data_IF_471435040911
#
_entry.id   IF_471435040911
#
_cell.length_a   1.000
_cell.length_b   1.000
_cell.length_c   1.000
_cell.angle_alpha   90.00
_cell.angle_beta   90.00
_cell.angle_gamma   90.00
#
_symmetry.space_group_name_H-M   'P 1'
#
loop_
_entity.id
_entity.type
_entity.pdbx_description
1 polymer ?
#
# COMPACT_ATOMS: atom_id res chain seq x y z
N UNK A 1 -0.82 -19.10 -24.83
CA UNK A 1 -2.34 -18.30 -24.86
C UNK A 1 -1.91 -17.08 -23.98
N UNK A 2 -2.81 -15.99 -24.08
CA UNK A 2 -2.40 -14.99 -23.02
C UNK A 2 -2.72 -15.16 -21.64
N UNK A 3 -1.91 -15.04 -20.91
CA UNK A 3 -1.97 -15.27 -19.76
C UNK A 3 -3.06 -14.53 -19.22
N UNK A 4 -3.52 -15.66 -17.94
CA UNK A 4 -4.69 -15.15 -16.93
C UNK A 4 -4.75 -14.39 -16.02
N UNK A 5 -4.84 -13.06 -15.24
CA UNK A 5 -3.90 -12.51 -14.00
C UNK A 5 -5.19 -12.08 -13.34
N UNK A 6 -5.54 -12.61 -12.14
CA UNK A 6 -6.23 -12.12 -11.20
C UNK A 6 -5.96 -10.62 -10.48
N UNK A 7 -6.69 -9.87 -10.37
CA UNK A 7 -6.74 -8.81 -9.20
C UNK A 7 -7.03 -8.47 -8.62
N UNK A 8 -6.57 -7.93 -7.43
CA UNK A 8 -7.34 -7.90 -5.99
C UNK A 8 -6.69 -6.83 -5.34
N UNK A 9 -7.29 -6.16 -4.69
CA UNK A 9 -6.85 -4.64 -4.10
C UNK A 9 -7.67 -4.33 -2.75
N UNK A 10 -6.81 -4.21 -1.51
CA UNK A 10 -7.19 -4.03 -0.21
C UNK A 10 -6.38 -3.29 -0.13
N UNK A 11 -6.68 -1.89 0.37
CA UNK A 11 -6.03 -0.95 0.97
C UNK A 11 -6.24 -0.32 2.85
N UNK A 12 -5.93 -0.16 3.65
CA UNK A 12 -6.30 -0.02 4.63
C UNK A 12 -4.75 0.40 5.92
N UNK A 13 -4.63 1.71 5.96
CA UNK A 13 -3.67 1.99 7.04
C UNK A 13 -4.25 1.91 8.32
N UNK A 14 -4.37 1.00 9.31
CA UNK A 14 -4.95 0.86 10.52
C UNK A 14 -4.21 1.39 11.88
N UNK A 15 -4.57 2.44 12.16
CA UNK A 15 -4.13 2.78 13.49
C UNK A 15 -5.28 2.46 14.54
N UNK A 16 -4.57 1.79 15.66
CA UNK A 16 -5.02 0.87 16.47
C UNK A 16 -5.83 1.78 17.53
N UNK A 17 -5.97 3.04 17.51
CA UNK A 17 -6.29 4.06 18.77
C UNK A 17 -6.98 4.48 18.00
N UNK A 18 -7.70 4.12 16.75
CA UNK A 18 -8.52 4.91 15.86
C UNK A 18 -10.14 4.31 15.75
N UNK A 19 -11.38 4.89 15.60
CA UNK A 19 -12.66 4.08 15.48
C UNK A 19 -12.47 2.99 14.14
N UNK A 20 -13.37 1.88 14.76
CA UNK A 20 -13.34 1.02 13.69
C UNK A 20 -13.70 1.15 12.73
N UNK A 21 -12.73 0.91 11.66
CA UNK A 21 -13.17 1.16 9.70
C UNK A 21 -14.32 -0.09 9.48
N UNK A 22 -15.28 0.38 9.15
CA UNK A 22 -16.41 -0.66 8.83
C UNK A 22 -17.15 -0.90 7.19
N UNK A 23 -17.76 -1.40 6.91
CA UNK A 23 -18.41 -1.60 5.49
C UNK A 23 -18.05 -0.22 4.60
N UNK A 24 -19.05 0.48 5.45
CA UNK A 24 -19.89 1.91 5.37
C UNK A 24 -18.20 2.83 4.53
N UNK A 25 -17.98 2.90 5.22
CA UNK A 25 -16.58 3.87 4.90
C UNK A 25 -15.88 3.56 3.63
N UNK A 26 -15.82 2.00 3.73
CA UNK A 26 -14.59 1.47 2.33
C UNK A 26 -15.58 1.73 1.18
N UNK A 27 -16.31 1.32 1.28
CA UNK A 27 -17.79 1.63 0.05
C UNK A 27 -18.22 3.08 0.02
N UNK A 28 -17.92 4.37 0.77
CA UNK A 28 -17.78 5.49 0.80
C UNK A 28 -16.93 5.97 0.16
N UNK A 29 -15.48 5.09 0.66
CA UNK A 29 -13.99 5.89 0.04
C UNK A 29 -13.92 5.01 -1.18
N UNK A 30 -13.77 3.94 -1.33
CA UNK A 30 -13.55 3.65 -2.38
C UNK A 30 -13.92 2.07 -2.37
N UNK A 31 -14.71 1.57 -3.33
CA UNK A 31 -14.92 0.28 -3.58
C UNK A 31 -15.24 0.06 -5.46
N UNK A 32 -14.86 -0.92 -6.20
CA UNK A 32 -14.63 -0.96 -7.35
C UNK A 32 -14.69 -2.97 -7.77
N UNK A 33 -15.44 -3.35 -8.53
CA UNK A 33 -15.39 -5.02 -8.41
C UNK A 33 -15.45 -4.68 -10.13
N UNK A 34 -14.93 -6.25 -10.57
CA UNK A 34 -15.35 -6.85 -12.16
C UNK A 34 -13.79 -5.96 -12.64
N UNK A 35 -14.67 -6.08 -13.82
CA UNK A 35 -14.29 -5.11 -15.30
C UNK A 35 -14.22 -3.83 -14.88
N UNK A 36 -15.08 -3.02 -14.20
CA UNK A 36 -14.40 -1.77 -14.00
C UNK A 36 -13.10 -1.58 -13.10
N UNK A 37 -12.25 -2.23 -12.23
CA UNK A 37 -11.12 -1.93 -11.85
C UNK A 37 -10.21 -1.72 -12.82
N UNK A 38 -9.92 -2.86 -14.04
CA UNK A 38 -9.50 -2.46 -15.47
C UNK A 38 -10.06 -0.98 -16.34
N UNK A 39 -11.20 -0.94 -16.25
CA UNK A 39 -11.56 0.35 -17.06
C UNK A 39 -10.93 1.70 -16.19
N UNK A 40 -11.26 1.71 -14.73
CA UNK A 40 -10.72 2.83 -13.93
C UNK A 40 -8.72 2.95 -14.15
N UNK A 41 -8.16 1.65 -14.13
CA UNK A 41 -6.68 1.67 -14.37
C UNK A 41 -6.29 2.26 -15.53
N UNK A 42 -6.71 1.75 -16.63
CA UNK A 42 -6.65 2.53 -17.94
C UNK A 42 -7.85 3.58 -18.28
N UNK A 43 -7.69 4.53 -17.56
CA UNK A 43 -8.59 6.03 -17.28
C UNK A 43 -7.72 6.79 -17.83
N UNK A 44 -7.03 7.84 -18.37
CA UNK A 44 -6.82 8.92 -18.20
C UNK A 44 -6.61 10.12 -17.08
N UNK A 45 -7.77 9.36 -16.09
CA UNK A 45 -8.30 10.24 -14.95
C UNK A 45 -8.42 8.79 -13.95
N UNK A 46 -7.80 7.87 -13.51
CA UNK A 46 -8.24 6.83 -12.75
C UNK A 46 -8.66 7.53 -11.04
N UNK A 47 -9.81 6.96 -10.64
CA UNK A 47 -10.05 6.94 -8.87
C UNK A 47 -8.72 6.74 -8.30
N UNK A 48 -8.35 5.38 -8.85
CA UNK A 48 -6.87 4.83 -8.14
C UNK A 48 -6.04 4.77 -8.82
N UNK A 49 -5.19 5.95 -8.35
CA UNK A 49 -3.46 5.95 -9.27
C UNK A 49 -3.07 5.08 -8.74
N UNK A 50 -3.07 4.12 -8.17
CA UNK A 50 -2.11 3.19 -7.54
C UNK A 50 -1.35 2.16 -8.60
N UNK A 51 -1.35 0.79 -7.68
CA UNK A 51 -0.62 -0.01 -8.11
C UNK A 51 -1.49 -1.09 -9.70
N UNK A 52 -2.43 -0.63 -9.69
CA UNK A 52 -3.51 -1.25 -11.36
C UNK A 52 -2.88 -0.51 -12.29
N UNK A 53 -2.79 1.06 -12.17
CA UNK A 53 -2.36 1.65 -13.46
C UNK A 53 -1.24 1.23 -13.73
N UNK A 54 -0.22 1.09 -12.99
CA UNK A 54 1.23 0.59 -13.06
C UNK A 54 0.96 -0.36 -13.82
N UNK A 55 0.10 -1.84 -13.18
CA UNK A 55 0.54 -3.40 -13.90
C UNK A 55 -0.50 -3.22 -14.82
N UNK A 56 -1.22 -3.04 -15.30
CA UNK A 56 -2.20 -2.52 -16.73
C UNK A 56 -1.39 -1.79 -17.57
N UNK A 57 -0.78 -1.43 -17.23
CA UNK A 57 0.53 -0.34 -18.30
C UNK A 57 1.45 -1.41 -18.58
N UNK A 58 1.94 -1.86 -17.49
CA UNK A 58 3.07 -2.93 -18.05
C UNK A 58 2.68 -4.09 -18.55
N UNK A 59 1.79 -4.77 -18.19
CA UNK A 59 1.34 -6.40 -18.78
C UNK A 59 0.83 -5.79 -20.40
N UNK A 60 -0.21 -4.43 -20.63
CA UNK A 60 -0.33 -3.93 -22.03
C UNK A 60 1.11 -3.69 -22.82
N UNK A 61 1.88 -2.97 -22.03
CA UNK A 61 3.42 -3.17 -23.41
C UNK A 61 4.17 -4.40 -23.40
N UNK A 62 3.91 -5.63 -22.57
CA UNK A 62 5.08 -6.58 -22.71
C UNK A 62 4.35 -7.76 -23.65
N UNK A 63 3.03 -7.71 -23.71
CA UNK A 63 1.92 -8.33 -24.73
C UNK A 63 0.77 -8.84 -24.55
N UNK A 64 0.16 -9.71 -25.16
CA UNK A 64 -1.70 -9.86 -24.67
C UNK A 64 -1.37 -10.67 -23.50
N UNK A 65 -2.49 -9.98 -22.57
CA UNK A 65 -3.00 -10.95 -21.52
C UNK A 65 -4.68 -10.43 -20.88
N UNK A 66 -4.83 -11.51 -19.96
CA UNK A 66 -6.29 -11.59 -19.96
C UNK A 66 -6.46 -11.23 -18.29
N UNK A 67 -6.79 -9.93 -18.38
CA UNK A 67 -7.38 -9.36 -17.03
C UNK A 67 -8.39 -10.59 -16.26
N UNK A 68 -8.47 -11.09 -15.17
CA UNK A 68 -9.25 -11.44 -14.41
C UNK A 68 -9.83 -10.53 -13.60
N UNK A 69 -10.59 -9.25 -13.17
CA UNK A 69 -10.42 -8.26 -11.92
C UNK A 69 -11.82 -8.86 -10.53
N UNK A 70 -11.05 -9.04 -9.46
CA UNK A 70 -11.88 -9.66 -8.79
C UNK A 70 -12.39 -8.75 -7.78
N UNK A 71 -12.22 -7.55 -7.03
CA UNK A 71 -12.62 -6.59 -6.18
C UNK A 71 -11.40 -6.00 -5.74
N UNK A 72 -11.70 -4.90 -5.45
CA UNK A 72 -10.99 -3.70 -4.97
C UNK A 72 -12.05 -2.75 -4.13
N UNK A 73 -10.74 -2.50 -2.65
CA UNK A 73 -11.32 -1.72 -1.56
C UNK A 73 -10.26 -0.52 -0.91
N UNK A 74 -10.42 0.33 -0.65
CA UNK A 74 -9.65 1.21 -0.08
C UNK A 74 -10.72 2.13 1.34
N UNK A 75 -9.84 2.55 2.25
CA UNK A 75 -10.35 3.30 3.42
C UNK A 75 -9.27 4.27 4.03
N UNK A 76 -8.31 4.08 2.90
CA UNK A 76 -6.99 5.07 3.31
C UNK A 76 -6.48 4.98 4.53
N UNK A 77 -6.51 5.96 5.29
CA UNK A 77 -6.05 5.69 6.56
C UNK A 77 -7.05 5.85 7.34
N UNK A 78 -7.51 4.70 8.38
CA UNK A 78 -8.63 4.65 9.26
C UNK A 78 -7.98 3.42 10.43
N UNK A 79 -9.20 3.26 11.36
CA UNK A 79 -9.37 2.25 12.69
C UNK A 79 -8.85 0.81 11.98
N UNK A 80 -8.81 -0.09 12.94
CA UNK A 80 -8.86 -1.33 12.28
C UNK A 80 -10.03 -1.65 11.54
N UNK A 81 -9.85 -2.59 10.91
CA UNK A 81 -11.36 -3.50 10.15
C UNK A 81 -11.90 -3.95 11.09
N UNK A 82 -13.31 -3.48 10.81
CA UNK A 82 -14.30 -4.57 11.44
C UNK A 82 -14.11 -6.00 10.99
N UNK A 83 -14.19 -7.31 11.81
CA UNK A 83 -13.92 -8.32 11.41
C UNK A 83 -14.36 -8.70 10.61
N UNK A 84 -16.05 -8.86 10.43
CA UNK A 84 -17.20 -9.09 10.25
C UNK A 84 -17.13 -8.76 8.82
N UNK A 85 -17.21 -7.46 8.35
CA UNK A 85 -16.54 -6.87 7.01
C UNK A 85 -15.47 -7.41 6.14
N UNK A 86 -14.67 -7.70 6.85
CA UNK A 86 -13.35 -8.24 6.57
C UNK A 86 -13.33 -9.61 6.15
N UNK A 87 -13.82 -10.18 7.09
CA UNK A 87 -14.68 -11.92 6.78
C UNK A 87 -14.98 -11.82 5.06
N UNK A 88 -16.23 -11.32 5.23
CA UNK A 88 -16.98 -10.83 3.77
C UNK A 88 -16.35 -10.64 2.76
N UNK A 89 -15.25 -9.45 2.85
CA UNK A 89 -14.28 -9.40 1.45
C UNK A 89 -13.38 -10.72 1.43
N UNK A 90 -12.89 -11.31 2.13
CA UNK A 90 -11.61 -12.67 2.07
C UNK A 90 -12.91 -13.57 1.42
N UNK A 91 -14.29 -13.59 1.85
CA UNK A 91 -14.74 -14.74 0.99
C UNK A 91 -15.19 -14.21 -0.38
N UNK A 92 -15.28 -13.21 -0.89
CA UNK A 92 -15.83 -12.61 -1.85
C UNK A 92 -14.44 -12.71 -2.91
N UNK A 93 -13.04 -13.08 -2.46
CA UNK A 93 -12.34 -12.88 -2.85
C UNK A 93 -12.32 -14.61 -3.23
N UNK A 94 -12.38 -15.25 -2.50
CA UNK A 94 -12.14 -16.58 -2.53
C UNK A 94 -13.14 -17.62 -3.54
N UNK A 95 -14.61 -16.69 -3.43
CA UNK A 95 -15.24 -17.46 -4.17
C UNK A 95 -15.03 -17.40 -6.05
N UNK A 96 -14.81 -16.06 -5.83
CA UNK A 96 -14.41 -15.02 -7.35
C UNK A 96 -13.07 -15.90 -8.08
N UNK A 97 -12.21 -16.02 -6.81
CA UNK A 97 -10.76 -16.61 -7.88
C UNK A 97 -11.32 -18.19 -7.71
N UNK A 98 -12.39 -18.76 -7.51
CA UNK A 98 -12.52 -20.23 -7.57
C UNK A 98 -13.05 -20.43 -8.70
N UNK A 99 -13.78 -19.49 -9.16
CA UNK A 99 -15.20 -19.24 -10.00
C UNK A 99 -14.00 -18.95 -11.90
N UNK A 100 -12.67 -18.33 -11.55
CA UNK A 100 -12.78 -17.96 -12.30
C UNK A 100 -10.81 -18.54 -13.09
N UNK A 101 -10.70 -19.59 -11.84
CA UNK A 101 -9.57 -20.71 -12.70
C UNK A 101 -9.77 -21.57 -14.10
N UNK A 102 -8.84 -21.84 -14.17
CA UNK A 102 -7.86 -21.61 -14.02
C UNK A 102 -7.16 -20.14 -14.22
N UNK A 103 -6.16 -19.65 -13.36
CA UNK A 103 -5.58 -18.50 -13.65
C UNK A 103 -4.08 -18.59 -13.76
N UNK A 104 -3.20 -18.11 -14.50
CA UNK A 104 -1.51 -17.78 -14.77
C UNK A 104 -0.81 -17.31 -13.77
N UNK A 105 -1.53 -16.34 -12.74
CA UNK A 105 -1.17 -15.55 -11.84
C UNK A 105 -1.85 -14.72 -11.35
N UNK A 106 -1.24 -13.88 -9.90
CA UNK A 106 -2.17 -13.60 -9.17
C UNK A 106 -1.28 -11.70 -8.94
N UNK A 107 -2.32 -10.35 -8.97
CA UNK A 107 -1.64 -9.44 -8.51
C UNK A 107 -2.96 -8.49 -7.74
N UNK A 108 -1.65 -8.68 -6.80
CA UNK A 108 -2.48 -7.60 -5.02
C UNK A 108 -1.91 -6.67 -4.98
N UNK A 109 -2.54 -5.62 -4.92
CA UNK A 109 -2.31 -4.27 -4.43
C UNK A 109 -2.89 -3.97 -2.96
N UNK A 110 -2.01 -4.17 -2.22
CA UNK A 110 -2.39 -3.96 -0.34
C UNK A 110 -1.41 -2.70 0.36
N UNK A 111 -1.86 -2.25 1.26
CA UNK A 111 -1.17 -1.16 2.07
C UNK A 111 -0.27 -1.96 2.93
N UNK A 112 -0.25 -3.23 3.60
CA UNK A 112 0.41 -4.01 4.37
C UNK A 112 0.03 -3.17 5.72
N UNK A 113 -0.49 -2.23 6.21
CA UNK A 113 -0.57 -2.05 7.95
C UNK A 113 -1.79 -2.16 8.02
N UNK A 114 -2.50 -3.17 7.94
CA UNK A 114 -4.17 -3.54 8.03
C UNK A 114 -4.00 -4.04 9.43
N UNK A 115 -4.63 -3.67 10.55
CA UNK A 115 -5.40 -4.34 11.82
C UNK A 115 -6.55 -4.91 11.77
N UNK A 116 -7.30 -5.99 11.71
CA UNK A 116 -8.73 -5.98 12.45
C UNK A 116 -9.10 -6.06 13.86
N UNK A 117 -10.10 -5.75 14.27
CA UNK A 117 -10.96 -5.78 15.15
C UNK A 117 -10.52 -7.17 16.29
N UNK A 118 -10.04 -8.26 15.41
CA UNK A 118 -9.34 -9.60 15.62
C UNK A 118 -8.65 -10.40 15.50
N UNK A 119 -8.56 -10.37 13.76
CA UNK A 119 -7.39 -10.84 13.16
C UNK A 119 -6.17 -9.45 12.79
N UNK A 120 -5.22 -9.32 13.81
CA UNK A 120 -4.21 -8.97 13.68
C UNK A 120 -2.85 -8.93 12.49
N UNK A 121 -3.48 -9.29 11.44
CA UNK A 121 -2.52 -9.74 10.36
C UNK A 121 -3.68 -9.78 9.02
N UNK A 122 -4.59 -9.38 8.86
CA UNK A 122 -5.44 -9.15 7.40
C UNK A 122 -5.15 -9.68 6.38
N UNK A 123 -3.82 -8.64 5.82
CA UNK A 123 -2.84 -8.71 4.63
C UNK A 123 -2.65 -10.38 4.45
N UNK A 124 -1.63 -10.95 5.28
CA UNK A 124 -1.46 -12.47 5.75
C UNK A 124 -2.36 -13.39 5.40
N UNK A 125 -3.90 -12.71 6.42
CA UNK A 125 -4.62 -13.91 5.95
C UNK A 125 -5.38 -13.81 4.35
N UNK A 126 -5.54 -12.50 3.83
CA UNK A 126 -5.61 -12.57 2.34
C UNK A 126 -4.97 -13.33 1.79
N UNK A 127 -3.55 -13.00 1.82
CA UNK A 127 -2.42 -13.47 1.04
C UNK A 127 -2.28 -15.13 1.04
N UNK A 128 -2.65 -15.86 2.16
CA UNK A 128 -2.58 -17.15 2.09
C UNK A 128 -3.98 -17.74 1.43
N UNK A 129 -4.99 -16.94 1.84
CA UNK A 129 -6.45 -18.01 1.50
C UNK A 129 -5.94 -17.97 -0.09
N UNK A 130 -5.61 -16.26 -1.14
CA UNK A 130 -5.02 -16.38 -2.17
C UNK A 130 -4.34 -18.07 -2.37
N UNK A 131 -3.55 -17.76 -1.84
CA UNK A 131 -1.76 -19.30 -2.15
C UNK A 131 -2.72 -20.46 -1.97
N UNK A 132 -3.55 -20.71 -1.11
CA UNK A 132 -4.29 -21.49 -1.27
C UNK A 132 -5.34 -22.07 -2.17
N UNK A 133 -5.78 -21.58 -2.89
CA UNK A 133 -6.44 -21.56 -3.80
C UNK A 133 -5.94 -21.85 -4.87
N UNK A 134 -4.90 -21.05 -5.58
CA UNK A 134 -3.94 -20.90 -6.80
C UNK A 134 -2.51 -21.89 -6.65
N UNK A 135 -2.89 -22.27 -5.55
CA UNK A 135 -1.59 -23.37 -5.82
C UNK A 135 -0.08 -22.90 -5.56
N UNK A 136 1.30 -23.76 -5.18
CA UNK A 136 2.20 -23.38 -5.09
C UNK A 136 3.01 -22.80 -6.53
N UNK A 137 2.41 -22.84 -8.03
CA UNK A 137 3.06 -23.05 -8.83
C UNK A 137 2.72 -21.39 -10.03
N UNK A 138 1.64 -20.77 -9.65
CA UNK A 138 1.02 -19.41 -9.55
C UNK A 138 1.64 -18.40 -8.81
N UNK A 139 2.17 -17.82 -9.85
CA UNK A 139 3.25 -16.81 -9.31
C UNK A 139 1.89 -15.57 -8.41
N UNK A 140 2.27 -15.30 -7.73
CA UNK A 140 1.62 -14.21 -6.73
C UNK A 140 2.26 -13.15 -6.63
N UNK A 141 2.30 -11.86 -6.95
CA UNK A 141 2.97 -10.33 -6.39
C UNK A 141 2.00 -9.58 -6.12
N UNK A 142 2.71 -8.92 -4.90
CA UNK A 142 1.93 -7.74 -4.38
C UNK A 142 3.13 -6.73 -4.22
N UNK A 143 2.23 -5.53 -4.30
CA UNK A 143 2.63 -4.00 -4.28
C UNK A 143 2.33 -3.73 -2.19
N UNK A 144 3.52 -2.91 -1.66
CA UNK A 144 2.52 -2.28 -0.59
C UNK A 144 3.22 -1.38 -0.25
N UNK A 145 2.78 -0.59 0.11
CA UNK A 145 3.11 0.88 1.23
C UNK A 145 4.49 0.79 1.81
N UNK A 146 5.41 2.03 1.91
CA UNK A 146 6.44 1.63 2.55
C UNK A 146 6.48 1.57 4.11
N UNK A 147 4.62 2.14 4.36
CA UNK A 147 4.40 2.07 5.96
C UNK A 147 3.80 0.69 6.45
N UNK A 148 4.24 -0.85 5.03
CA UNK A 148 3.93 -1.51 6.10
C UNK A 148 4.73 -2.29 6.88
N UNK A 149 3.70 -2.89 7.57
CA UNK A 149 4.20 -3.87 9.22
C UNK A 149 3.95 -5.57 8.33
N UNK A 150 4.82 -5.87 7.28
CA UNK A 150 4.70 -7.13 7.25
C UNK A 150 5.27 -7.99 7.94
N UNK A 151 4.51 -8.99 7.85
CA UNK A 151 4.22 -11.01 8.28
C UNK A 151 5.27 -11.15 7.92
N UNK A 152 5.59 -12.85 8.06
CA UNK A 152 6.21 -13.67 7.71
C UNK A 152 5.31 -14.63 6.72
N UNK A 153 4.01 -14.47 7.59
CA UNK A 153 3.00 -14.85 6.36
C UNK A 153 2.52 -14.39 5.35
N UNK A 154 2.37 -13.12 5.14
CA UNK A 154 2.72 -12.11 4.01
C UNK A 154 3.74 -12.59 3.07
N UNK A 155 5.15 -12.77 3.00
CA UNK A 155 6.15 -13.29 2.65
C UNK A 155 6.09 -14.73 2.08
N UNK A 156 5.72 -15.31 2.84
CA UNK A 156 5.74 -16.90 2.41
C UNK A 156 4.64 -17.35 1.95
N UNK A 157 3.46 -16.55 1.37
CA UNK A 157 2.32 -16.49 0.78
C UNK A 157 2.56 -15.91 -0.92
N UNK A 158 3.35 -15.23 -0.80
CA UNK A 158 4.00 -14.42 -2.53
C UNK A 158 5.35 -14.50 -3.39
N UNK A 159 5.47 -14.78 -4.04
CA UNK A 159 6.30 -15.21 -4.74
C UNK A 159 7.28 -13.82 -4.84
N UNK A 160 7.23 -12.39 -5.14
CA UNK A 160 7.62 -11.24 -4.47
C UNK A 160 6.59 -9.64 -3.86
N UNK A 161 7.49 -9.72 -3.22
CA UNK A 161 6.91 -8.06 -2.46
C UNK A 161 7.44 -6.77 -3.01
N UNK A 162 6.83 -5.83 -3.19
CA UNK A 162 7.51 -4.66 -4.13
C UNK A 162 6.39 -3.35 -2.92
N UNK A 163 7.68 -2.73 -2.44
CA UNK A 163 7.31 -1.74 -1.55
C UNK A 163 7.33 -0.58 -2.59
N UNK A 164 7.08 0.60 -2.21
CA UNK A 164 7.14 2.41 -2.37
C UNK A 164 8.50 2.25 -1.92
N UNK A 165 8.80 3.24 -2.58
CA UNK A 165 10.40 3.86 -2.76
C UNK A 165 9.95 5.11 -1.79
N UNK A 166 9.51 6.32 -2.25
CA UNK A 166 9.09 7.31 -1.55
C UNK A 166 7.88 7.94 -0.87
N UNK A 167 8.13 8.56 0.68
CA UNK A 167 7.65 9.50 1.16
C UNK A 167 7.63 10.89 0.47
N UNK A 168 6.95 11.76 0.59
CA UNK A 168 5.17 11.67 0.48
C UNK A 168 5.62 10.45 -1.14
N UNK A 169 4.30 9.95 -0.82
CA UNK A 169 3.59 8.85 -1.93
C UNK A 169 3.71 9.00 -3.76
N UNK A 170 4.84 9.30 -4.48
CA UNK A 170 4.59 9.78 -6.12
C UNK A 170 5.11 8.72 -6.42
N UNK A 171 4.98 7.41 -6.49
CA UNK A 171 5.96 6.19 -7.11
C UNK A 171 5.03 4.63 -7.38
N UNK A 172 3.73 5.13 -6.93
CA UNK A 172 2.86 4.05 -6.42
C UNK A 172 2.50 3.28 -8.06
N UNK A 173 2.33 4.24 -9.09
CA UNK A 173 2.18 3.70 -10.50
C UNK A 173 3.53 3.02 -11.12
N UNK A 174 4.41 3.27 -10.89
CA UNK A 174 5.92 2.91 -11.12
C UNK A 174 5.73 1.47 -10.66
N UNK A 175 5.40 1.65 -9.35
CA UNK A 175 5.74 -0.18 -8.80
C UNK A 175 4.89 -1.31 -9.06
N UNK A 176 3.44 -0.62 -9.31
CA UNK A 176 2.90 -1.42 -9.98
C UNK A 176 3.49 -1.78 -11.33
N UNK A 177 3.98 -1.06 -12.38
CA UNK A 177 5.15 -1.32 -13.37
C UNK A 177 5.74 -2.44 -13.49
N UNK A 178 6.44 -2.04 -12.24
CA UNK A 178 7.33 -2.95 -11.36
C UNK A 178 6.81 -4.47 -11.51
N UNK A 179 5.96 -4.25 -10.85
CA UNK A 179 5.13 -5.68 -10.69
C UNK A 179 4.66 -6.24 -11.79
N UNK A 180 3.75 -5.83 -12.90
CA UNK A 180 3.38 -6.23 -14.14
C UNK A 180 4.99 -6.54 -15.19
N UNK A 181 5.92 -6.11 -14.68
CA UNK A 181 7.26 -7.13 -15.41
C UNK A 181 7.20 -7.87 -14.91
N UNK A 182 7.64 -8.28 -13.84
CA UNK A 182 8.11 -8.82 -12.72
C UNK A 182 7.06 -10.13 -13.06
N UNK A 183 6.09 -9.83 -12.90
CA UNK A 183 5.32 -11.08 -13.40
C UNK A 183 5.18 -11.62 -15.05
N UNK A 184 5.77 -10.97 -15.78
CA UNK A 184 6.45 -11.58 -16.95
C UNK A 184 7.21 -12.16 -17.01
N UNK A 185 8.51 -11.96 -16.47
CA UNK A 185 9.37 -12.79 -16.11
C UNK A 185 9.16 -14.04 -15.04
N UNK A 186 8.23 -14.32 -13.91
CA UNK A 186 7.63 -15.39 -13.47
C UNK A 186 7.01 -15.96 -14.64
N UNK A 187 6.16 -15.47 -15.13
CA UNK A 187 4.96 -16.31 -16.25
C UNK A 187 6.26 -17.29 -17.15
N UNK A 188 7.22 -16.58 -17.80
CA UNK A 188 8.32 -17.27 -18.32
C UNK A 188 9.02 -18.70 -17.68
N UNK A 189 8.64 -18.09 -16.38
CA UNK A 189 9.54 -19.88 -15.31
C UNK A 189 10.33 -19.28 -14.47
N UNK A 190 10.29 -17.54 -14.20
CA UNK A 190 11.83 -17.35 -13.40
C UNK A 190 10.45 -17.95 -11.78
N UNK A 191 11.79 -18.62 -10.83
CA UNK A 191 12.10 -18.94 -9.84
C UNK A 191 12.19 -17.48 -8.43
N UNK A 192 11.63 -17.43 -7.87
CA UNK A 192 12.18 -16.36 -6.77
C UNK A 192 12.40 -17.45 -5.27
N UNK A 193 14.10 -16.35 -5.17
CA UNK A 193 14.30 -17.21 -3.72
C UNK A 193 14.10 -15.98 -3.08
N UNK A 194 13.77 -15.94 -1.55
CA UNK A 194 13.32 -14.86 -0.71
C UNK A 194 14.25 -14.80 0.88
N UNK A 195 14.36 -13.88 1.36
CA UNK A 195 14.99 -13.65 2.80
C UNK A 195 14.12 -11.93 2.81
N UNK A 196 14.10 -12.96 4.38
CA UNK A 196 13.12 -11.80 5.34
C UNK A 196 14.05 -11.28 6.60
N UNK A 197 13.61 -10.41 7.24
CA UNK A 197 14.72 -9.62 8.02
C UNK A 197 13.45 -8.54 8.99
N UNK A 198 12.84 -8.97 9.95
CA UNK A 198 12.31 -8.07 11.11
C UNK A 198 13.23 -7.32 11.42
N UNK A 199 13.41 -5.99 11.72
CA UNK A 199 14.22 -5.20 12.45
C UNK A 199 13.71 -5.12 14.08
N UNK A 200 14.25 -4.91 14.98
CA UNK A 200 14.05 -4.36 16.37
C UNK A 200 13.54 -3.34 16.58
N UNK A 201 13.39 -2.24 15.76
CA UNK A 201 13.37 -0.97 15.30
C UNK A 201 11.96 -0.17 14.98
N UNK A 202 11.43 0.90 15.44
CA UNK A 202 10.28 1.38 15.42
C UNK A 202 10.32 2.61 15.33
N UNK A 203 10.61 3.33 14.49
CA UNK A 203 11.09 4.50 13.83
C UNK A 203 9.86 5.60 14.13
N UNK A 204 10.13 6.59 14.12
CA UNK A 204 8.49 7.36 14.11
C UNK A 204 8.22 7.67 13.01
N UNK A 205 6.77 8.23 12.11
CA UNK A 205 6.55 8.26 11.07
C UNK A 205 7.25 9.59 10.10
N UNK A 206 8.15 10.15 11.27
CA UNK A 206 8.27 11.92 10.79
C UNK A 206 9.39 11.36 10.10
N UNK A 207 10.24 10.14 10.79
CA UNK A 207 11.54 9.75 10.40
C UNK A 207 11.60 9.12 8.89
N UNK A 208 10.97 8.64 8.62
CA UNK A 208 10.49 7.24 7.29
C UNK A 208 10.57 8.83 6.41
N UNK A 209 11.64 9.90 5.62
CA UNK A 209 11.65 10.67 5.06
C UNK A 209 12.18 9.97 3.82
N UNK A 210 12.00 9.32 2.11
CA UNK A 210 13.04 8.58 1.42
C UNK A 210 13.97 9.72 0.90
N UNK A 211 14.23 10.59 0.79
CA UNK A 211 14.87 11.51 0.14
C UNK A 211 16.15 11.78 1.40
N UNK A 212 16.37 11.59 2.05
CA UNK A 212 16.98 11.76 2.93
C UNK A 212 17.26 10.99 4.40
N UNK A 213 18.34 10.95 5.28
CA UNK A 213 18.44 10.33 6.46
C UNK A 213 18.43 8.88 6.45
N UNK A 214 18.75 8.11 7.42
CA UNK A 214 18.62 6.91 7.34
C UNK A 214 17.85 5.94 6.31
N UNK A 215 16.61 6.39 7.07
CA UNK A 215 15.86 5.52 5.52
C UNK A 215 16.32 5.95 4.60
N UNK A 216 16.04 6.46 3.54
CA UNK A 216 16.18 7.10 2.65
C UNK A 216 18.09 6.42 2.21
N UNK A 217 18.61 6.64 3.10
CA UNK A 217 19.85 5.76 2.69
C UNK A 217 19.76 4.28 2.20
N UNK A 218 18.84 3.39 3.29
CA UNK A 218 18.75 2.40 3.00
C UNK A 218 17.93 1.89 1.85
N UNK A 219 16.95 2.48 1.80
CA UNK A 219 16.25 2.31 0.09
C UNK A 219 17.39 2.41 -1.07
N UNK A 220 18.24 3.41 -1.01
CA UNK A 220 19.03 3.61 -2.13
C UNK A 220 20.17 2.86 -1.92
N UNK A 221 20.39 2.13 -1.11
CA UNK A 221 21.34 1.00 -0.69
C UNK A 221 20.78 -0.21 -1.39
N UNK A 222 19.48 -0.75 -0.44
CA UNK A 222 19.07 -1.18 -1.00
C UNK A 222 18.36 -1.44 -2.97
N UNK A 223 18.24 -0.11 -3.61
CA UNK A 223 17.91 -0.52 -4.73
C UNK A 223 19.48 -0.57 -5.49
N UNK A 224 20.56 0.25 -5.17
CA UNK A 224 21.66 0.03 -6.15
C UNK A 224 22.10 -1.62 -6.25
N UNK A 225 21.47 -2.75 -5.07
CA UNK A 225 21.21 -4.04 -5.62
C UNK A 225 20.51 -4.61 -6.67
N UNK A 226 19.58 -3.49 -7.00
CA UNK A 226 18.76 -4.48 -7.71
C UNK A 226 19.04 -4.56 -9.09
N UNK A 227 19.33 -6.16 -9.89
CA UNK A 227 20.06 -6.30 -10.74
C UNK A 227 20.71 -7.54 -11.15
N UNK A 228 20.74 -8.55 -12.09
CA UNK A 228 21.07 -9.48 -11.87
C UNK A 228 20.64 -10.20 -11.10
N UNK A 229 21.43 -11.10 -10.25
CA UNK A 229 20.64 -12.44 -9.24
C UNK A 229 19.30 -11.30 -8.42
N UNK A 230 19.32 -10.35 -8.38
CA UNK A 230 18.34 -9.55 -7.37
C UNK A 230 17.70 -8.96 -8.00
N UNK A 231 16.20 -9.27 -8.08
CA UNK A 231 14.96 -9.14 -8.56
C UNK A 231 14.34 -7.53 -7.90
N UNK A 232 14.41 -7.74 -6.76
CA UNK A 232 13.70 -6.52 -5.71
C UNK A 232 14.22 -6.70 -4.42
N UNK A 233 14.74 -5.04 -3.76
CA UNK A 233 14.57 -5.12 -2.52
C UNK A 233 13.93 -4.33 -1.78
N UNK A 234 13.01 -4.39 -1.18
CA UNK A 234 12.10 -3.77 -0.32
C UNK A 234 12.02 -3.35 0.99
N UNK A 235 12.51 -1.99 1.41
CA UNK A 235 12.65 -1.51 2.65
C UNK A 235 11.58 -0.58 3.43
N UNK A 236 11.20 -1.55 4.17
CA UNK A 236 9.71 -0.82 4.59
C UNK A 236 9.69 -0.74 6.39
N UNK A 237 9.25 0.74 6.53
CA UNK A 237 9.41 1.27 7.27
C UNK A 237 8.96 1.12 8.68
N UNK A 238 7.66 0.35 8.51
CA UNK A 238 6.56 0.13 9.37
C UNK A 238 5.49 1.38 9.34
N UNK A 239 4.29 1.23 10.32
CA UNK A 239 3.37 2.25 10.87
C UNK A 239 3.46 1.56 12.33
N UNK A 240 3.45 3.07 13.30
CA UNK A 240 3.84 2.33 14.40
C UNK A 240 2.39 2.27 15.12
N UNK A 241 1.68 3.24 14.79
CA UNK A 241 -0.10 3.27 15.26
C UNK A 241 -0.44 1.49 15.30
N UNK A 242 -0.26 0.75 14.39
CA UNK A 242 -1.23 -0.29 13.98
C UNK A 242 -0.74 -1.38 14.90
N UNK A 243 0.13 -1.09 16.15
CA UNK A 243 0.21 -2.14 17.44
C UNK A 243 -0.57 -3.38 17.30
N UNK A 244 0.27 -4.26 16.44
CA UNK A 244 0.38 -5.82 16.28
C UNK A 244 1.68 -6.55 16.26
N UNK A 245 1.44 -7.88 16.46
CA UNK A 245 2.78 -8.16 16.24
C UNK A 245 3.58 -8.25 15.26
N UNK A 246 3.22 -8.26 14.09
CA UNK A 246 3.74 -7.43 12.72
C UNK A 246 4.39 -6.55 12.61
N UNK A 247 4.23 -5.58 13.58
CA UNK A 247 4.34 -4.26 13.71
C UNK A 247 6.21 -4.17 13.91
N UNK A 248 6.71 -3.15 12.98
CA UNK A 248 8.40 -2.93 12.82
C UNK A 248 9.27 -2.88 11.73
N UNK A 249 10.22 -2.02 11.38
CA UNK A 249 10.60 -1.98 9.99
C UNK A 249 10.67 -3.41 9.69
N UNK A 250 11.42 -3.79 8.34
CA UNK A 250 11.15 -4.86 7.40
C UNK A 250 12.15 -5.15 6.34
N UNK A 251 12.88 -5.62 6.17
CA UNK A 251 13.57 -5.82 4.66
C UNK A 251 13.18 -7.22 4.19
N UNK A 252 12.74 -6.99 2.83
CA UNK A 252 12.38 -8.08 2.16
C UNK A 252 13.38 -8.01 0.29
N UNK A 253 14.12 -9.17 0.70
CA UNK A 253 14.98 -9.36 -0.72
C UNK A 253 14.43 -10.67 -1.38
N UNK A 254 14.29 -10.40 -2.71
CA UNK A 254 13.53 -11.31 -3.66
C UNK A 254 14.25 -11.68 -4.74
N UNK A 255 15.15 -13.13 -4.75
CA UNK A 255 16.26 -13.09 -5.50
C UNK A 255 15.72 -14.21 -6.72
N UNK A 256 16.11 -14.00 -8.05
CA UNK A 256 15.91 -14.95 -9.35
C UNK A 256 16.74 -16.47 -8.83
N UNK A 257 15.76 -17.39 -8.41
CA UNK A 257 16.35 -18.15 -7.75
C UNK A 257 17.27 -18.59 -7.11
N UNK A 258 18.02 -17.69 -6.41
CA UNK A 258 19.36 -17.96 -5.83
C UNK A 258 18.88 -17.19 -4.00
N UNK A 259 19.29 -18.32 -3.50
CA UNK A 259 18.53 -18.03 -1.71
C UNK A 259 19.95 -17.57 -1.48
N UNK A 260 21.46 -17.60 -1.97
CA UNK A 260 22.33 -17.30 -1.45
C UNK A 260 22.83 -15.87 -1.78
N UNK A 261 22.01 -15.05 -2.93
CA UNK A 261 22.17 -14.27 -3.01
C UNK A 261 21.00 -12.90 -2.19
N UNK A 262 19.90 -13.76 -2.25
CA UNK A 262 19.23 -13.00 -1.66
C UNK A 262 19.17 -12.95 0.07
N UNK A 263 20.01 -14.09 0.73
CA UNK A 263 20.19 -14.10 2.25
C UNK A 263 22.24 -13.18 1.75
N UNK A 264 22.62 -13.09 1.28
CA UNK A 264 23.73 -12.22 1.32
C UNK A 264 23.13 -10.79 1.11
N UNK A 265 22.25 -10.68 0.30
CA UNK A 265 21.85 -9.17 0.05
C UNK A 265 21.38 -8.32 1.25
N UNK A 266 20.31 -9.40 1.72
CA UNK A 266 19.67 -8.94 3.27
C UNK A 266 20.71 -8.84 4.20
N UNK A 267 21.95 -9.42 4.80
CA UNK A 267 22.86 -8.85 5.71
C UNK A 267 23.52 -7.82 5.48
N UNK A 268 23.33 -7.69 4.30
CA UNK A 268 24.56 -6.26 3.90
C UNK A 268 23.32 -4.56 4.79
N UNK A 269 21.94 -5.24 4.69
CA UNK A 269 21.23 -4.28 4.59
C UNK A 269 20.89 -3.38 6.02
N UNK A 270 20.53 -4.16 6.95
CA UNK A 270 20.03 -4.08 8.33
C UNK A 270 21.23 -3.32 8.97
N UNK A 271 22.51 -3.28 8.90
CA UNK A 271 23.33 -3.04 9.86
C UNK A 271 23.41 -1.12 9.56
N UNK A 272 23.26 -0.75 8.62
CA UNK A 272 22.91 0.70 8.56
C UNK A 272 22.11 1.43 9.62
N UNK A 273 21.23 0.70 8.85
CA UNK A 273 19.70 1.65 10.06
C UNK A 273 19.87 1.39 11.49
N UNK A 274 20.42 0.26 11.70
CA UNK A 274 20.08 0.05 13.01
C UNK A 274 21.58 1.13 14.20
N UNK A 275 22.32 1.17 13.10
CA UNK A 275 23.54 1.76 13.68
C UNK A 275 23.51 3.53 14.23
N UNK A 276 22.86 4.10 13.10
CA UNK A 276 22.28 5.25 13.15
C UNK A 276 21.47 6.13 13.50
N UNK A 277 20.49 4.60 14.02
CA UNK A 277 18.95 5.16 14.62
C UNK A 277 19.34 5.71 16.05
N UNK A 278 20.75 4.76 16.73
CA UNK A 278 20.94 5.24 18.33
C UNK A 278 21.61 6.43 18.44
N UNK A 279 22.39 7.27 17.12
CA UNK A 279 23.05 8.17 17.31
C UNK A 279 22.29 9.78 17.74
N UNK A 280 20.95 9.38 17.56
CA UNK A 280 20.63 10.94 18.48
C UNK A 280 20.49 11.35 20.10
N UNK A 281 21.64 12.00 20.67
CA UNK A 281 21.20 12.11 21.97
C UNK A 281 20.50 13.24 22.26
N UNK A 282 19.20 13.19 22.56
CA UNK A 282 18.33 14.23 23.27
C UNK A 282 19.49 14.07 24.70
N UNK A 283 19.81 15.67 24.38
CA UNK A 283 20.49 15.77 25.58
C UNK A 283 19.69 16.35 26.53
N UNK A 284 19.77 15.08 27.84
CA UNK A 284 18.97 15.72 29.03
C UNK A 284 19.89 15.92 29.67
N UNK A 285 20.08 17.57 30.16
CA UNK A 285 20.93 18.19 30.76
C UNK A 285 21.12 17.87 32.79
N UNK A 286 21.56 16.79 32.92
CA UNK A 286 21.71 16.35 33.97
C UNK A 286 22.67 17.88 35.11
N UNK A 287 22.33 18.48 35.37
CA UNK A 287 22.48 19.24 36.30
C UNK A 287 23.60 18.62 37.23
N UNK A 288 24.71 18.93 37.53
CA UNK A 288 26.32 18.32 38.69
C UNK A 288 25.22 18.55 39.90
N UNK A 289 24.93 17.73 40.38
CA UNK A 289 25.67 17.73 41.93
C UNK A 289 26.47 16.76 42.14
N UNK A 290 27.61 16.47 43.32
CA UNK A 290 28.81 16.17 44.39
C UNK A 290 28.33 15.19 44.50
N UNK A 291 30.12 14.36 44.02
CA UNK A 291 30.65 12.90 45.15
C UNK A 291 30.57 12.91 46.00
N UNK A 292 29.79 11.81 46.70
CA UNK A 292 29.96 11.65 47.63
C UNK A 292 30.01 9.93 47.77
N UNK A 293 31.11 9.82 48.40
CA UNK A 293 31.44 8.40 48.38
C UNK A 293 30.72 7.34 50.11
N UNK A 294 29.81 6.33 49.62
CA UNK A 294 29.71 5.41 51.30
C UNK A 294 29.22 4.12 50.72
N UNK A 295 30.38 3.12 50.81
CA UNK A 295 29.75 1.72 50.80
C UNK A 295 29.22 1.11 51.72
N UNK A 296 28.16 0.32 51.35
CA UNK A 296 27.87 -0.86 52.39
C UNK A 296 26.61 -1.75 51.44
N UNK A 297 26.83 -3.09 51.49
CA UNK A 297 26.18 -4.15 51.23
C UNK A 297 24.71 -4.05 51.82
N UNK A 298 23.84 -4.24 51.71
CA UNK A 298 22.30 -4.61 52.00
C UNK A 298 21.26 -5.35 50.43
N UNK A 299 20.68 -6.06 51.05
CA UNK A 299 19.65 -6.89 50.25
C UNK A 299 18.94 -6.82 49.52
N UNK A 300 18.45 -7.23 48.68
CA UNK A 300 17.53 -7.21 47.52
C UNK A 300 15.75 -7.44 48.07
N UNK A 301 15.37 -6.61 48.32
CA UNK A 301 13.99 -6.74 48.39
C UNK A 301 12.95 -6.57 47.44
N UNK A 302 11.89 -7.46 47.11
CA UNK A 302 11.04 -7.24 46.39
C UNK A 302 10.01 -6.38 46.75
N UNK A 303 10.21 -5.42 45.57
CA UNK A 303 9.09 -3.98 45.39
C UNK A 303 7.75 -4.26 45.12
N UNK A 304 6.72 -3.79 46.09
CA UNK A 304 5.46 -3.99 45.55
C UNK A 304 5.19 -2.89 44.21
N UNK A 305 3.84 -3.40 44.18
CA UNK A 305 3.20 -2.32 42.62
C UNK A 305 3.20 -1.19 43.06
N UNK A 306 3.29 -0.12 42.88
CA UNK A 306 3.20 1.37 43.14
C UNK A 306 2.07 1.91 42.49
N UNK A 307 1.16 1.85 43.53
CA UNK A 307 -0.41 2.16 43.01
C UNK A 307 -0.16 4.10 42.60
N UNK A 308 -0.65 4.63 42.02
CA UNK A 308 -0.73 5.77 41.50
C UNK A 308 -1.80 6.29 42.55
N UNK A 309 -1.65 7.49 42.61
CA UNK A 309 -2.46 8.70 43.32
C UNK A 309 -3.97 9.12 41.94
N UNK A 310 -5.11 8.79 42.49
CA UNK A 310 -6.52 8.98 41.68
C UNK A 310 -6.53 10.84 42.17
N UNK A 311 -6.70 11.64 40.85
CA UNK A 311 -7.02 12.41 41.30
C UNK A 311 -8.27 12.92 41.87
N UNK A 312 -8.67 13.88 42.37
CA UNK A 312 -10.38 13.60 42.60
C UNK A 312 -11.19 14.48 41.36
N UNK A 313 -10.92 14.75 40.62
CA UNK A 313 -11.06 14.92 38.69
C UNK A 313 -11.71 14.48 38.05
N UNK A 314 -11.19 12.94 38.59
CA UNK A 314 -11.60 11.97 37.50
C UNK A 314 -12.52 11.02 38.32
N UNK A 315 -13.36 11.02 39.38
CA UNK A 315 -13.99 10.74 40.12
C UNK A 315 -15.71 11.32 39.86
N UNK A 316 -15.85 12.74 39.48
CA UNK A 316 -16.89 13.51 38.85
C UNK A 316 -17.48 13.03 38.22
N UNK A 317 -16.73 12.50 36.82
CA UNK A 317 -17.15 12.35 35.25
C UNK A 317 -17.46 10.76 35.22
N UNK A 318 -17.54 9.80 36.00
CA UNK A 318 -17.84 8.70 36.02
C UNK A 318 -19.27 8.59 36.90
N UNK A 319 -19.49 9.35 37.98
CA UNK A 319 -20.61 9.16 38.44
C UNK A 319 -22.00 9.91 37.79
N UNK A 320 -21.56 10.58 36.62
CA UNK A 320 -22.77 11.35 36.00
C UNK A 320 -23.43 10.24 34.71
N UNK A 321 -22.36 8.89 34.39
CA UNK A 321 -22.94 8.03 33.34
C UNK A 321 -23.88 6.74 33.75
N UNK A 322 -24.37 7.00 34.99
CA UNK A 322 -24.61 5.26 35.63
C UNK A 322 -26.27 6.17 36.28
N UNK A 323 -27.07 7.13 35.78
CA UNK A 323 -28.44 7.68 36.52
C UNK A 323 -29.00 7.12 34.71
N UNK A 324 -30.42 6.37 35.43
CA UNK A 324 -31.21 5.86 34.36
C UNK A 324 -32.16 7.30 34.27
N UNK A 325 -32.42 7.43 33.10
CA UNK A 325 -33.46 8.80 32.67
C UNK A 325 -35.14 8.18 33.72
N UNK A 326 -35.40 9.21 34.60
CA UNK A 326 -36.80 9.07 34.80
C UNK A 326 -37.69 9.89 34.27
N UNK A 327 -39.06 8.97 34.20
CA UNK A 327 -40.01 9.41 33.05
C UNK A 327 -40.67 10.80 33.95
N UNK A 328 -40.95 11.76 33.17
CA UNK A 328 -41.53 12.85 33.56
C UNK A 328 -42.46 13.12 31.74
N UNK A 329 -43.76 13.10 32.04
CA UNK A 329 -44.37 13.76 30.83
C UNK A 329 -45.06 15.39 30.97
N UNK A 330 -44.57 16.23 30.14
CA UNK A 330 -45.59 17.17 29.88
C UNK A 330 -45.17 18.15 28.67
N UNK A 331 -45.90 18.54 27.68
CA UNK A 331 -46.75 19.59 27.42
C UNK A 331 -45.85 20.38 26.53
N UNK A 332 -45.90 19.91 25.05
CA UNK A 332 -46.00 20.86 24.12
C UNK A 332 -46.46 22.40 24.39
N UNK A 333 -45.90 23.07 23.61
CA UNK A 333 -46.40 24.50 22.92
C UNK A 333 -45.68 24.42 21.60
N UNK A 334 -46.58 25.24 20.90
CA UNK A 334 -46.64 24.98 18.91
C UNK A 334 -45.66 25.52 18.86
N UNK A 335 -44.88 25.46 17.13
CA UNK A 335 -44.09 26.59 16.48
C UNK A 335 -44.74 27.39 16.05
N UNK A 336 -44.00 28.41 15.29
CA UNK A 336 -44.61 29.35 14.38
C UNK A 336 -44.13 29.02 13.03
N UNK A 337 -44.99 28.68 11.63
CA UNK A 337 -44.17 28.51 10.79
C UNK A 337 -43.64 29.64 10.20
N UNK A 338 -42.64 29.23 9.43
CA UNK A 338 -41.46 30.25 8.55
C UNK A 338 -41.83 29.85 7.11
N UNK A 339 -41.98 30.38 6.36
CA UNK A 339 -42.25 30.40 4.81
C UNK A 339 -41.24 29.98 3.99
N UNK A 340 -41.67 28.99 3.12
CA UNK A 340 -41.00 28.32 1.87
C UNK A 340 -40.42 30.04 0.69
N UNK A 341 -39.06 29.97 0.63
CA UNK A 341 -38.50 30.96 -0.65
C UNK A 341 -37.26 30.16 -1.18
N UNK A 342 -38.14 29.33 -1.86
CA UNK A 342 -37.34 28.85 -3.41
C UNK A 342 -36.72 30.22 -4.29
N UNK A 343 -35.46 30.09 -3.82
CA UNK A 343 -34.79 30.88 -5.21
C UNK A 343 -33.48 30.09 -5.86
N UNK A 344 -33.52 29.71 -6.92
CA UNK A 344 -31.98 29.06 -7.68
C UNK A 344 -31.05 29.94 -7.90
N UNK A 345 -29.70 29.80 -7.37
CA UNK A 345 -28.58 30.93 -8.19
C UNK A 345 -28.02 30.36 -9.20
N UNK A 346 -28.61 30.52 -10.40
CA UNK A 346 -27.36 30.24 -11.68
C UNK A 346 -26.22 31.07 -11.47
N UNK A 347 -24.88 30.45 -11.26
CA UNK A 347 -24.05 31.39 -11.34
C UNK A 347 -23.23 30.73 -12.94
N UNK A 348 -23.47 31.61 -13.62
CA UNK A 348 -23.47 31.92 -15.46
C UNK A 348 -21.92 31.61 -15.28
N UNK A 349 -20.92 31.07 -15.65
CA UNK A 349 -19.70 31.35 -16.15
C UNK A 349 -19.32 31.74 -17.58
N UNK A 350 -19.38 32.77 -18.12
CA UNK A 350 -19.24 33.66 -19.20
C UNK A 350 -17.71 33.13 -19.94
N UNK A 351 -17.76 32.85 -20.85
CA UNK A 351 -16.76 32.47 -21.70
C UNK A 351 -16.25 33.89 -22.22
N UNK A 352 -15.16 33.76 -22.02
CA UNK A 352 -14.33 35.22 -23.30
C UNK A 352 -13.79 35.04 -24.31
N UNK A 353 -14.46 34.58 -25.42
CA UNK A 353 -14.04 34.51 -26.38
C UNK A 353 -13.34 36.21 -27.11
N UNK A 354 -11.79 36.28 -27.13
CA UNK A 354 -11.63 37.42 -27.89
C UNK A 354 -10.89 36.94 -29.28
N UNK A 355 -11.89 37.36 -30.27
CA UNK A 355 -11.67 37.15 -31.28
C UNK A 355 -10.37 38.23 -32.11
N UNK A 356 -9.37 37.94 -32.47
CA UNK A 356 -8.35 38.66 -33.57
C UNK A 356 -8.57 37.97 -34.93
N UNK A 357 -8.88 38.78 -35.47
CA UNK A 357 -9.16 38.73 -37.68
C UNK A 357 -7.76 38.76 -37.67
N UNK A 358 -7.18 37.86 -38.97
CA UNK A 358 -5.69 38.50 -39.59
C UNK A 358 -5.70 37.40 -40.65
N UNK A 359 -6.05 37.51 -41.92
CA UNK A 359 -5.90 37.70 -43.52
C UNK A 359 -5.22 36.10 -43.80
N UNK A 360 -5.48 35.71 -45.03
CA UNK A 360 -5.28 35.13 -45.89
C UNK A 360 -4.36 35.30 -46.40
N UNK A 361 -3.28 34.35 -46.91
CA UNK A 361 -2.98 34.02 -48.59
C UNK A 361 -2.80 32.77 -49.21
N UNK A 362 -3.37 32.01 -49.92
CA UNK A 362 -2.86 30.70 -50.40
C UNK A 362 -2.21 31.84 -52.26
N UNK A 363 -1.36 31.17 -52.82
CA UNK A 363 -1.64 30.01 -53.70
C UNK A 363 -0.57 29.08 -54.22
N UNK A 364 -0.94 28.40 -54.88
CA UNK A 364 -0.34 27.63 -56.05
C UNK A 364 0.34 26.51 -56.05
N UNK A 365 0.54 25.00 -56.46
CA UNK A 365 0.16 24.40 -57.81
C UNK A 365 1.41 24.61 -58.43
N UNK A 366 2.18 23.15 -58.29
CA UNK A 366 2.76 22.80 -59.84
C UNK A 366 3.00 21.18 -59.65
N UNK A 367 2.35 20.68 -60.19
CA UNK A 367 2.46 19.11 -60.58
C UNK A 367 4.28 19.27 -61.65
N UNK A 368 4.59 17.82 -61.81
CA UNK A 368 4.49 16.99 -63.08
C UNK A 368 6.06 16.10 -62.59
N UNK A 369 5.49 15.11 -62.88
CA UNK A 369 6.16 13.99 -63.74
C UNK A 369 6.81 12.91 -63.63
N UNK A 370 6.75 11.81 -63.80
CA UNK A 370 7.26 10.69 -64.96
C UNK A 370 8.90 10.52 -64.57
N UNK A 371 8.92 8.81 -64.74
CA UNK A 371 9.38 7.93 -65.05
C UNK A 371 10.09 6.65 -64.65
N UNK A 372 8.88 5.74 -64.94
CA UNK A 372 9.36 4.41 -65.92
C UNK A 372 10.77 3.49 -66.00
N UNK A 373 10.87 2.82 -64.93
CA UNK A 373 11.35 1.32 -65.58
C UNK A 373 12.56 0.70 -65.70
N UNK A 374 12.35 -0.42 -64.70
CA UNK A 374 13.15 -1.32 -65.70
C UNK A 374 13.47 -2.59 -64.83
N UNK A 375 12.69 -3.54 -64.63
CA UNK A 375 13.12 -5.28 -64.95
C UNK A 375 14.42 -6.03 -64.75
N UNK A 376 14.09 -7.10 -63.95
CA UNK A 376 15.78 -7.61 -64.16
C UNK A 376 15.62 -8.86 -63.32
N UNK A 377 15.02 -9.85 -63.36
CA UNK A 377 15.41 -11.38 -63.03
C UNK A 377 15.55 -11.66 -63.80
N UNK A 378 16.33 -13.10 -63.69
CA UNK A 378 16.88 -14.08 -62.78
C UNK A 378 18.31 -14.80 -63.19
N UNK A 379 18.42 -15.80 -62.27
CA UNK A 379 19.10 -17.04 -62.26
C UNK A 379 20.04 -17.78 -60.98
N UNK A 380 19.56 -18.63 -60.20
CA UNK A 380 19.94 -20.11 -60.08
C UNK A 380 21.62 -20.46 -60.25
N UNK A 381 21.46 -21.23 -59.11
CA UNK A 381 23.03 -22.13 -59.52
C UNK A 381 23.76 -21.94 -58.15
N UNK A 382 24.45 -22.64 -57.31
CA UNK A 382 24.33 -23.58 -57.18
C UNK A 382 24.42 -24.06 -55.28
#
# INVERSE_FOLDING_TARGET
MAPRIALIGFMLESNAFAPVADEAEFRQKHWIEGEDIVVDARSPVPRDPGGFVGFCRAMDETGPWLPVPLAMTSAGASGPVEQGFFDRFVRLVEERLRAALPVDGVYIQAHGACRGTVDLDPEGTLFAAVRAIVGPEVPVVATLDLHANVSRRMVEATDLLIAYLTNPHIDLAERGHEAGRAMRELLAGTRTAKAFVKLPILPPQVALLSDRGPYGEAIAKGQSRVGGPILNVSVLGNFSFGDSPKTGMSVVVTARGDQAAADGTRASSPRTCGTRATASPLACSRSRRRRGACSTRAPIRQSRPCSLPTSPTIRAAADAATRPPSSRASSTPASPALPSRSTPIRRSWRRRTGAASGRASRPSSTATRRTQARRGSPRRRR
#
